data_IF_835839952236
#
_entry.id   IF_835839952236
#
_cell.length_a   1.000
_cell.length_b   1.000
_cell.length_c   1.000
_cell.angle_alpha   90.00
_cell.angle_beta   90.00
_cell.angle_gamma   90.00
#
_symmetry.space_group_name_H-M   'P 1'
#
loop_
_entity.id
_entity.type
_entity.pdbx_description
1 polymer ?
#
# COMPACT_ATOMS: atom_id res chain seq x y z
N UNK A 1 15.66 -10.63 1.52
CA UNK A 1 16.28 -9.22 2.24
C UNK A 1 15.65 -8.03 0.70
N UNK A 2 15.67 -8.63 -0.44
CA UNK A 2 15.49 -7.25 -1.50
C UNK A 2 14.03 -6.43 -1.68
N UNK A 3 13.01 -7.37 -1.08
CA UNK A 3 11.88 -6.67 -0.44
C UNK A 3 12.38 -5.68 0.29
N UNK A 4 12.88 -5.56 1.15
CA UNK A 4 12.79 -4.60 2.52
C UNK A 4 13.87 -3.67 2.25
N UNK A 5 14.45 -4.17 0.93
CA UNK A 5 15.76 -2.96 0.54
C UNK A 5 15.60 -2.08 -0.52
N UNK A 6 14.40 -2.64 -1.38
CA UNK A 6 13.41 -2.06 -1.97
C UNK A 6 12.26 -0.86 -1.40
N UNK A 7 11.89 -1.44 -0.44
CA UNK A 7 11.00 -0.77 0.45
C UNK A 7 11.67 0.17 1.06
N UNK A 8 13.08 0.10 1.50
CA UNK A 8 13.65 1.21 2.17
C UNK A 8 14.58 2.52 1.13
N UNK A 9 14.78 2.08 -0.12
CA UNK A 9 15.26 2.33 -0.71
C UNK A 9 14.02 3.77 -1.45
N UNK A 10 13.46 3.00 -2.20
CA UNK A 10 11.93 3.56 -2.93
C UNK A 10 11.31 4.65 -2.25
N UNK A 11 10.75 4.74 -1.10
CA UNK A 11 9.66 4.77 0.14
C UNK A 11 9.87 5.36 1.75
N UNK A 12 11.47 4.85 1.80
CA UNK A 12 12.08 5.02 3.76
C UNK A 12 11.76 3.97 4.00
N UNK A 13 12.44 4.02 5.56
CA UNK A 13 11.90 3.37 6.80
C UNK A 13 11.17 2.76 7.34
N UNK A 14 9.74 3.72 7.02
CA UNK A 14 8.92 3.11 7.19
C UNK A 14 8.26 1.79 6.54
N UNK A 15 8.35 2.28 5.66
CA UNK A 15 7.46 0.80 4.68
C UNK A 15 8.16 -0.63 4.99
N UNK A 16 10.15 -0.45 4.96
CA UNK A 16 10.66 -1.51 5.56
C UNK A 16 10.25 -2.32 6.68
N UNK A 17 10.04 -1.19 7.59
CA UNK A 17 9.33 -1.69 8.99
C UNK A 17 8.03 -2.57 9.01
N UNK A 18 7.07 -2.00 8.52
CA UNK A 18 6.13 -2.46 8.02
C UNK A 18 6.00 -3.63 7.17
N UNK A 19 6.89 -4.18 6.68
CA UNK A 19 7.04 -5.49 5.82
C UNK A 19 7.41 -6.28 7.22
N UNK A 20 8.74 -5.71 7.27
CA UNK A 20 9.26 -6.35 8.18
C UNK A 20 8.86 -7.26 9.50
N UNK A 21 7.62 -6.46 9.88
CA UNK A 21 6.41 -6.80 11.33
C UNK A 21 5.65 -7.90 11.25
N UNK A 22 5.28 -8.22 9.51
CA UNK A 22 4.52 -8.95 8.76
C UNK A 22 5.35 -10.49 8.10
N UNK A 23 6.08 -10.00 8.14
CA UNK A 23 7.21 -11.26 7.55
C UNK A 23 7.40 -11.70 9.41
N UNK A 24 7.65 -11.01 10.07
CA UNK A 24 8.07 -12.17 11.56
C UNK A 24 6.80 -12.66 12.36
N UNK A 25 5.77 -11.98 11.46
CA UNK A 25 4.67 -12.22 12.48
C UNK A 25 3.89 -13.26 11.36
N UNK A 26 4.80 -14.16 10.55
CA UNK A 26 4.20 -14.73 9.67
C UNK A 26 3.29 -14.59 8.35
N UNK A 27 2.76 -13.29 8.46
CA UNK A 27 1.81 -12.41 7.79
C UNK A 27 1.86 -12.27 5.71
N UNK A 28 2.83 -12.32 6.19
CA UNK A 28 3.25 -11.59 4.78
C UNK A 28 2.61 -12.26 3.74
N UNK A 29 3.19 -13.24 3.32
CA UNK A 29 1.93 -13.93 2.18
C UNK A 29 0.70 -13.60 2.17
N UNK A 30 0.07 -13.65 3.38
CA UNK A 30 -1.48 -12.74 3.23
C UNK A 30 -2.15 -11.97 3.01
N UNK A 31 -1.03 -10.80 3.51
CA UNK A 31 -1.32 -8.75 3.75
C UNK A 31 0.04 -8.16 2.75
N UNK A 32 0.82 -8.72 2.12
CA UNK A 32 1.80 -7.95 1.21
C UNK A 32 1.42 -8.66 -0.11
N UNK A 33 1.14 -7.45 -1.29
CA UNK A 33 0.96 -7.97 -2.82
C UNK A 33 2.96 -7.42 -3.66
N UNK A 34 3.56 -7.66 -4.26
CA UNK A 34 4.66 -7.24 -4.86
C UNK A 34 4.13 -7.40 -6.65
N UNK A 35 5.11 -6.25 -7.37
CA UNK A 35 4.99 -6.39 -8.40
C UNK A 35 6.31 -6.53 -8.79
N UNK A 36 6.70 -7.64 -10.04
CA UNK A 36 7.99 -7.30 -10.78
C UNK A 36 7.95 -7.00 -12.23
N UNK A 37 8.96 -6.49 -12.68
CA UNK A 37 8.69 -5.99 -13.88
C UNK A 37 9.78 -7.15 -15.13
N UNK A 38 9.61 -6.75 -15.88
CA UNK A 38 10.40 -7.79 -16.92
C UNK A 38 11.31 -8.47 -16.88
N UNK A 39 12.13 -8.00 -16.29
CA UNK A 39 13.71 -8.39 -15.31
C UNK A 39 13.60 -9.14 -14.19
N UNK A 40 12.31 -9.12 -13.91
CA UNK A 40 11.92 -10.03 -12.48
C UNK A 40 12.45 -9.20 -11.16
N UNK A 41 12.47 -8.13 -11.06
CA UNK A 41 12.98 -7.07 -10.20
C UNK A 41 11.62 -6.56 -9.46
N UNK A 42 11.40 -6.16 -8.10
CA UNK A 42 10.50 -6.05 -7.68
C UNK A 42 9.90 -4.35 -7.91
N UNK A 43 8.97 -3.94 -8.98
CA UNK A 43 8.73 -2.52 -8.84
C UNK A 43 7.91 -2.12 -8.53
N UNK A 44 6.97 -2.80 -7.41
CA UNK A 44 5.67 -2.38 -6.67
C UNK A 44 5.00 -3.12 -5.47
N UNK A 45 5.01 -2.31 -4.79
CA UNK A 45 3.90 -3.42 -3.45
C UNK A 45 2.87 -2.26 -2.96
N UNK A 46 1.99 -3.14 -2.23
CA UNK A 46 0.87 -2.66 -1.65
C UNK A 46 1.28 -3.80 -0.42
N UNK A 47 0.00 -3.31 1.27
CA UNK A 47 0.06 -3.99 1.96
C UNK A 47 -1.31 -3.37 2.63
N UNK A 48 -1.73 -4.24 3.84
CA UNK A 48 -2.22 -4.00 4.42
C UNK A 48 -2.49 -4.66 5.93
N UNK A 49 -3.20 -4.20 6.67
CA UNK A 49 -3.27 -4.88 8.35
C UNK A 49 -2.21 -4.13 8.97
N UNK A 50 -1.54 -2.90 8.22
CA UNK A 50 -0.41 -2.13 9.40
C UNK A 50 -0.64 -2.26 10.60
N UNK A 51 -1.54 -2.18 11.36
CA UNK A 51 -2.11 -1.69 12.62
C UNK A 51 -3.00 -3.43 13.50
N UNK A 52 -3.14 -3.99 12.33
CA UNK A 52 -3.94 -5.16 13.29
C UNK A 52 -5.09 -5.07 12.08
N UNK A 53 -6.11 -4.32 11.90
CA UNK A 53 -7.07 -4.23 11.24
C UNK A 53 -7.33 -4.68 10.02
N UNK A 54 -7.81 -5.94 9.91
CA UNK A 54 -7.97 -6.90 8.39
C UNK A 54 -8.20 -5.68 7.25
N UNK A 55 -9.20 -4.42 7.68
CA UNK A 55 -9.46 -3.64 6.59
C UNK A 55 -8.73 -2.45 6.31
N UNK A 56 -7.67 -2.42 6.67
CA UNK A 56 -6.71 -1.60 6.87
C UNK A 56 -5.69 -1.29 5.64
N UNK A 57 -6.10 -0.78 4.24
CA UNK A 57 -5.22 -0.87 3.61
C UNK A 57 -3.64 0.06 3.80
N UNK A 58 -2.97 -0.03 2.92
CA UNK A 58 -1.99 0.59 3.03
C UNK A 58 -0.45 0.41 3.79
N UNK A 59 0.68 0.77 3.19
CA UNK A 59 0.93 1.77 2.22
C UNK A 59 1.01 0.93 0.70
N UNK A 60 0.76 1.74 -0.25
CA UNK A 60 1.20 1.61 -1.74
C UNK A 60 1.64 2.02 -2.23
N UNK A 61 2.62 1.50 -3.40
CA UNK A 61 3.57 2.20 -3.93
C UNK A 61 4.27 1.81 -5.33
N UNK A 62 4.34 2.37 -6.13
CA UNK A 62 5.33 1.86 -7.67
C UNK A 62 6.94 2.71 -7.71
N UNK A 63 7.45 1.76 -7.93
CA UNK A 63 9.23 2.58 -8.06
C UNK A 63 8.91 3.86 -9.22
N UNK A 64 9.86 4.52 -8.67
CA UNK A 64 9.95 5.90 -9.52
C UNK A 64 9.42 5.66 -11.12
N UNK A 65 10.59 5.07 -11.63
CA UNK A 65 10.76 4.89 -13.21
C UNK A 65 9.89 3.62 -13.76
N UNK A 66 8.76 3.15 -13.07
CA UNK A 66 7.56 2.44 -13.37
C UNK A 66 6.31 2.94 -13.05
N UNK A 67 6.61 4.42 -12.64
CA UNK A 67 4.74 5.40 -12.59
C UNK A 67 3.93 5.35 -13.69
N UNK A 68 2.83 5.88 -13.51
CA UNK A 68 2.38 6.33 -15.17
C UNK A 68 1.93 4.94 -15.74
N UNK A 69 2.31 4.14 -15.73
CA UNK A 69 1.58 2.50 -16.80
C UNK A 69 0.49 2.25 -16.16
N UNK A 70 -0.31 2.77 -15.18
CA UNK A 70 -1.51 2.10 -14.58
C UNK A 70 -1.06 1.36 -13.61
N UNK A 71 -0.23 0.40 -13.44
CA UNK A 71 0.33 -0.40 -12.46
C UNK A 71 -0.11 -0.65 -10.85
N UNK A 72 0.09 0.96 -10.52
CA UNK A 72 -0.94 1.51 -8.99
C UNK A 72 -2.53 0.84 -9.19
N UNK A 73 -2.90 0.94 -10.03
CA UNK A 73 -4.55 1.04 -9.84
C UNK A 73 -5.11 -0.52 -9.97
N UNK A 74 -3.81 -1.70 -11.05
CA UNK A 74 -4.06 -2.57 -10.83
C UNK A 74 -3.59 -3.64 -9.79
N UNK A 75 -2.54 -3.29 -9.20
CA UNK A 75 -2.12 -3.66 -7.80
C UNK A 75 -3.12 -3.54 -6.68
N UNK A 76 -4.06 -2.05 -6.37
CA UNK A 76 -5.15 -1.85 -6.32
C UNK A 76 -6.17 -2.98 -5.75
N UNK A 77 -6.75 -2.88 -7.37
CA UNK A 77 -7.74 -3.92 -7.81
C UNK A 77 -7.55 -5.14 -6.89
N UNK A 78 -6.00 -5.60 -7.41
CA UNK A 78 -5.53 -7.11 -6.91
C UNK A 78 -5.86 -7.27 -5.49
N UNK A 79 -5.18 -6.14 -5.06
CA UNK A 79 -5.75 -6.54 -3.11
C UNK A 79 -7.43 -6.47 -2.36
N UNK A 80 -7.82 -5.66 -3.47
CA UNK A 80 -9.24 -5.45 -3.32
C UNK A 80 -10.04 -7.15 -3.27
N UNK A 81 -9.57 -7.58 -4.34
CA UNK A 81 -9.83 -9.02 -4.82
C UNK A 81 -9.25 -9.64 -3.68
N UNK A 82 -7.89 -9.61 -3.78
CA UNK A 82 -7.45 -10.66 -2.34
C UNK A 82 -8.23 -10.48 -0.55
N UNK A 83 -8.52 -9.50 -1.08
CA UNK A 83 -9.29 -8.76 0.36
C UNK A 83 -10.89 -9.93 0.58
N UNK A 84 -11.25 -9.74 -0.81
CA UNK A 84 -12.91 -9.76 -0.57
C UNK A 84 -12.88 -11.57 -0.94
N UNK A 85 -11.96 -12.24 -1.47
CA UNK A 85 -11.49 -13.73 -1.28
C UNK A 85 -11.57 -14.38 -0.13
N UNK A 86 -10.91 -13.52 1.25
CA UNK A 86 -10.79 -13.60 2.51
C UNK A 86 -12.26 -13.34 3.49
N UNK A 87 -13.16 -12.77 2.80
CA UNK A 87 -14.53 -12.18 3.25
C UNK A 87 -14.17 -11.12 3.80
N UNK A 88 -13.43 -9.95 3.83
CA UNK A 88 -12.99 -8.31 3.53
C UNK A 88 -13.45 -7.82 3.05
N UNK A 89 -14.48 -7.01 2.87
CA UNK A 89 -15.55 -6.57 2.03
C UNK A 89 -15.67 -4.94 2.35
N UNK A 90 -14.55 -4.46 3.09
CA UNK A 90 -14.44 -3.24 3.50
C UNK A 90 -12.92 -2.79 3.25
N UNK A 91 -12.17 -1.69 2.59
CA UNK A 91 -11.07 -0.90 2.57
C UNK A 91 -11.12 0.61 3.16
N UNK A 92 -9.73 0.74 3.84
CA UNK A 92 -9.77 2.07 4.56
C UNK A 92 -8.65 1.81 4.49
N UNK A 93 -8.13 3.55 4.23
CA UNK A 93 -6.69 4.11 4.65
C UNK A 93 -7.17 5.51 5.45
N UNK A 94 -6.14 6.39 6.01
CA UNK A 94 -6.63 7.06 6.61
C UNK A 94 -6.10 8.33 6.41
N UNK A 95 -4.97 8.76 5.27
CA UNK A 95 -4.40 9.75 4.58
C UNK A 95 -4.61 9.58 3.28
N UNK A 96 -4.46 10.34 2.46
CA UNK A 96 -3.76 10.89 0.88
C UNK A 96 -3.82 12.26 0.81
N UNK A 97 -3.04 12.34 0.10
CA UNK A 97 -3.13 13.96 -0.79
C UNK A 97 -4.10 13.97 -1.82
N UNK A 98 -4.26 14.93 -2.15
CA UNK A 98 -5.20 15.41 -3.48
C UNK A 98 -5.38 14.40 -4.85
N UNK A 99 -3.56 14.71 -5.19
CA UNK A 99 -3.64 13.17 -6.32
C UNK A 99 -4.09 11.85 -5.79
N UNK A 100 -3.90 11.54 -4.79
CA UNK A 100 -3.88 10.02 -4.38
C UNK A 100 -5.43 10.02 -4.50
N UNK A 101 -6.31 11.34 -4.01
CA UNK A 101 -7.52 11.38 -3.81
C UNK A 101 -8.24 10.83 -4.87
N UNK A 102 -7.88 11.33 -6.54
CA UNK A 102 -8.61 11.68 -7.62
C UNK A 102 -8.23 9.84 -7.89
N UNK A 103 -6.44 9.66 -7.55
CA UNK A 103 -6.64 7.90 -7.99
C UNK A 103 -7.45 7.15 -7.34
N UNK A 104 -7.71 7.28 -6.13
CA UNK A 104 -8.79 5.92 -5.45
C UNK A 104 -10.31 5.66 -5.61
N UNK A 105 -10.62 7.28 -5.70
CA UNK A 105 -12.07 7.38 -6.34
C UNK A 105 -12.38 6.73 -7.66
N UNK A 106 -11.29 7.10 -8.56
CA UNK A 106 -11.49 6.35 -9.57
C UNK A 106 -11.55 4.64 -9.48
N UNK A 107 -11.29 4.53 -8.77
CA UNK A 107 -11.64 2.77 -8.23
C UNK A 107 -12.47 2.46 -7.14
N UNK A 108 -12.90 3.34 -6.92
CA UNK A 108 -14.75 3.29 -5.98
C UNK A 108 -14.60 3.33 -4.77
N UNK A 109 -13.61 4.14 -4.69
CA UNK A 109 -13.14 4.52 -2.69
C UNK A 109 -13.22 5.96 -2.88
N UNK A 110 -14.20 6.73 -1.97
CA UNK A 110 -14.96 7.85 -1.66
C UNK A 110 -13.87 8.20 -0.09
N UNK A 111 -14.56 9.40 0.26
CA UNK A 111 -13.56 10.05 1.48
C UNK A 111 -15.04 9.74 2.56
N UNK A 112 -14.50 9.32 3.85
CA UNK A 112 -15.77 8.85 4.69
C UNK A 112 -14.93 9.91 6.07
N UNK A 113 -14.04 10.37 6.19
CA UNK A 113 -13.43 11.60 7.08
C UNK A 113 -12.12 12.48 6.37
N UNK A 114 -12.12 13.47 7.11
CA UNK A 114 -10.97 14.57 6.65
C UNK A 114 -10.73 14.96 7.84
N UNK A 115 -9.36 15.24 8.05
CA UNK A 115 -8.56 15.49 9.11
C UNK A 115 -7.64 16.79 9.06
N UNK A 116 -7.51 17.71 9.47
CA UNK A 116 -6.69 18.86 9.70
C UNK A 116 -5.20 18.79 10.14
N UNK A 117 -4.23 18.95 9.71
CA UNK A 117 -3.17 18.88 10.67
C UNK A 117 -2.59 20.17 11.26
N UNK A 118 -2.46 20.02 12.46
CA UNK A 118 -2.04 21.65 13.20
C UNK A 118 -0.70 21.22 13.56
N UNK A 119 0.63 22.00 12.81
CA UNK A 119 1.74 22.14 13.60
C UNK A 119 2.40 23.63 14.93
N UNK A 120 2.35 23.24 15.93
CA UNK A 120 3.25 24.33 16.20
C UNK A 120 4.54 24.08 16.46
N UNK A 121 5.30 25.17 16.22
CA UNK A 121 6.60 25.10 15.89
C UNK A 121 7.09 25.74 17.08
N UNK A 122 8.07 24.51 17.74
CA UNK A 122 8.94 24.88 19.08
C UNK A 122 10.25 25.97 18.86
#
# INVERSE_FOLDING_TARGET
MELLDFLKNEFGGGWKRNALIAMQNHLAEDVILIVLNKNKKICGFCMRMIDGNPMRFGPIGIAEAERNAGIGGILLELQMREMSRQGIYHMYFVTTDEPGKRYYERHGLSVFRTFIEYRRDI
#
